data_IF_166231365859
#
_entry.id   IF_166231365859
#
_cell.length_a   1.000
_cell.length_b   1.000
_cell.length_c   1.000
_cell.angle_alpha   90.00
_cell.angle_beta   90.00
_cell.angle_gamma   90.00
#
_symmetry.space_group_name_H-M   'P 1'
#
loop_
_entity.id
_entity.type
_entity.pdbx_description
1 polymer ?
#
# COMPACT_ATOMS: atom_id res chain seq x y z
N UNK A 1 15.90 4.64 -3.45
CA UNK A 1 16.43 5.86 -3.44
C UNK A 1 14.67 6.56 -3.49
N UNK A 2 13.97 7.10 -4.53
CA UNK A 2 13.38 7.52 -4.74
C UNK A 2 11.76 7.70 -4.35
N UNK A 3 11.07 6.16 -3.41
CA UNK A 3 10.41 6.17 -2.95
C UNK A 3 10.08 6.52 -1.75
N UNK A 4 11.42 6.54 -1.02
CA UNK A 4 11.53 7.20 0.84
C UNK A 4 11.49 8.82 0.71
N UNK A 5 11.63 9.58 -0.63
CA UNK A 5 11.57 11.08 -0.53
C UNK A 5 9.72 11.55 -1.09
N UNK A 6 9.39 10.50 -1.54
CA UNK A 6 8.23 10.77 -1.98
C UNK A 6 7.06 9.78 -0.63
N UNK A 7 7.35 8.89 0.42
CA UNK A 7 6.73 8.90 1.15
C UNK A 7 6.94 9.79 2.48
N UNK A 8 7.72 9.97 2.76
CA UNK A 8 8.18 11.85 3.40
C UNK A 8 7.03 12.43 2.96
N UNK A 9 7.26 13.05 1.52
CA UNK A 9 6.22 14.29 1.32
C UNK A 9 4.77 13.18 1.77
N UNK A 10 4.20 12.56 1.10
CA UNK A 10 2.93 11.75 1.23
C UNK A 10 2.61 11.97 3.08
N UNK A 11 3.66 11.44 4.17
CA UNK A 11 3.35 11.95 5.84
C UNK A 11 3.46 13.43 5.54
N UNK A 12 4.14 14.24 5.11
CA UNK A 12 3.93 15.71 5.18
C UNK A 12 2.93 16.48 4.64
N UNK A 13 2.03 15.53 4.23
CA UNK A 13 0.50 16.29 3.03
C UNK A 13 -0.10 15.53 3.90
N UNK A 14 0.30 14.38 4.49
CA UNK A 14 -1.47 13.79 4.94
C UNK A 14 -1.16 14.22 6.68
N UNK A 15 -0.13 14.20 6.93
CA UNK A 15 -0.17 14.28 8.86
C UNK A 15 -1.11 13.75 9.93
N UNK A 16 -1.98 13.87 10.49
CA UNK A 16 -3.25 12.69 10.88
C UNK A 16 -4.05 12.32 10.38
N UNK A 17 -4.09 12.63 9.15
CA UNK A 17 -5.11 11.51 7.88
C UNK A 17 -3.78 10.24 7.27
N UNK A 18 -2.60 10.22 7.69
CA UNK A 18 -2.12 9.20 7.40
C UNK A 18 -2.66 7.93 7.77
N UNK A 19 -3.05 7.26 7.03
CA UNK A 19 -2.98 5.75 6.85
C UNK A 19 -2.51 4.89 7.06
N UNK A 20 -2.13 4.39 8.49
CA UNK A 20 -1.13 3.83 9.30
C UNK A 20 -1.55 2.28 9.90
N UNK A 21 -1.18 1.20 8.83
CA UNK A 21 -2.08 0.20 9.04
C UNK A 21 -1.13 -0.89 9.81
N UNK A 22 -1.26 -2.21 10.69
CA UNK A 22 -0.80 -2.75 11.69
C UNK A 22 -1.63 -4.22 11.62
N UNK A 23 -0.98 -5.15 11.00
CA UNK A 23 -1.86 -6.64 11.08
C UNK A 23 -1.54 -7.05 12.41
N UNK A 24 -2.85 -7.22 13.43
CA UNK A 24 -2.85 -7.84 14.21
C UNK A 24 -3.10 -9.22 14.82
N UNK A 25 -3.67 -9.96 14.00
CA UNK A 25 -4.18 -11.14 13.58
C UNK A 25 -4.18 -11.79 12.20
N UNK A 26 -4.43 -12.88 11.94
CA UNK A 26 -4.79 -13.56 10.82
C UNK A 26 -5.24 -14.90 10.82
N UNK A 27 -5.99 -15.26 10.21
CA UNK A 27 -6.91 -16.71 10.05
C UNK A 27 -6.46 -17.06 8.46
N UNK A 28 -5.90 -18.43 8.05
CA UNK A 28 -5.47 -18.82 6.76
C UNK A 28 -6.76 -20.48 7.17
N UNK A 29 -7.04 -20.82 5.83
CA UNK A 29 -7.02 -22.10 5.97
C UNK A 29 -7.28 -22.68 4.08
N UNK A 30 -6.34 -23.34 3.94
CA UNK A 30 -5.99 -23.81 2.53
C UNK A 30 -5.74 -25.02 1.96
N UNK A 31 -6.58 -25.80 1.19
CA UNK A 31 -6.81 -27.14 0.73
C UNK A 31 -5.63 -27.15 -0.31
N UNK A 32 -4.66 -27.99 -0.22
CA UNK A 32 -4.15 -28.82 -0.89
C UNK A 32 -4.71 -29.48 -2.10
N UNK A 33 -4.17 -29.18 -3.03
CA UNK A 33 -4.89 -29.84 -4.54
C UNK A 33 -4.61 -29.08 -5.79
N UNK A 34 -5.14 -29.75 -6.53
CA UNK A 34 -4.65 -29.32 -7.92
C UNK A 34 -5.73 -27.83 -8.35
N UNK A 35 -6.37 -27.49 -8.20
CA UNK A 35 -7.24 -26.09 -7.88
C UNK A 35 -6.71 -25.11 -6.46
N UNK A 36 -5.90 -25.47 -5.83
CA UNK A 36 -5.70 -24.93 -4.60
C UNK A 36 -6.26 -23.94 -4.15
N UNK A 37 -7.53 -23.60 -3.35
CA UNK A 37 -7.84 -22.78 -2.47
C UNK A 37 -7.47 -22.30 -1.59
N UNK A 38 -7.35 -21.33 -1.34
CA UNK A 38 -7.33 -20.53 -0.04
C UNK A 38 -7.62 -19.60 0.34
N UNK A 39 -8.15 -19.39 1.71
CA UNK A 39 -9.06 -18.54 1.97
C UNK A 39 -8.42 -18.01 3.07
N UNK A 40 -8.06 -16.48 3.44
CA UNK A 40 -7.43 -15.41 4.19
C UNK A 40 -8.60 -14.61 5.13
N UNK A 41 -8.25 -14.16 6.23
CA UNK A 41 -8.87 -13.48 7.39
C UNK A 41 -7.81 -12.61 8.04
N UNK A 42 -7.70 -11.10 7.57
CA UNK A 42 -7.06 -10.51 8.17
C UNK A 42 -7.19 -9.37 9.13
N UNK A 43 -6.88 -9.50 10.74
CA UNK A 43 -8.06 -8.57 11.36
C UNK A 43 -6.52 -7.36 11.11
N UNK A 44 -6.84 -5.69 10.97
CA UNK A 44 -5.78 -5.05 10.62
C UNK A 44 -6.27 -3.95 11.64
N UNK A 45 -5.56 -3.26 12.45
CA UNK A 45 -6.02 -2.21 13.18
C UNK A 45 -4.80 -0.67 12.63
N UNK A 46 -5.97 0.66 12.45
CA UNK A 46 -5.48 1.62 12.33
C UNK A 46 -5.04 2.33 13.19
N UNK A 47 -3.64 2.22 12.92
CA UNK A 47 -2.53 2.69 14.52
C UNK A 47 -3.18 4.42 14.42
N UNK A 48 -3.18 5.31 13.11
CA UNK A 48 -3.50 6.68 13.45
C UNK A 48 -4.54 7.07 14.40
N UNK A 49 -5.25 7.67 15.02
CA UNK A 49 -6.67 8.18 15.36
C UNK A 49 -7.30 7.03 16.29
N UNK A 50 -8.30 7.04 16.90
CA UNK A 50 -9.26 6.02 17.62
C UNK A 50 -9.01 4.54 17.30
N UNK A 51 -8.35 3.68 17.86
CA UNK A 51 -8.72 2.22 17.97
C UNK A 51 -9.66 1.79 16.92
N UNK A 52 -9.28 1.81 15.62
CA UNK A 52 -10.68 0.81 15.06
C UNK A 52 -9.98 -0.39 14.30
N UNK A 53 -10.39 -1.49 14.45
CA UNK A 53 -9.79 -3.11 13.81
C UNK A 53 -10.84 -3.24 12.77
N UNK A 54 -10.65 -3.55 11.61
CA UNK A 54 -11.08 -4.11 10.16
C UNK A 54 -10.98 -5.37 10.31
N UNK A 55 -11.60 -6.00 9.78
CA UNK A 55 -11.69 -7.27 9.25
C UNK A 55 -11.57 -7.20 8.30
N UNK A 56 -10.55 -7.98 7.14
CA UNK A 56 -10.18 -8.21 5.74
C UNK A 56 -10.77 -9.64 5.57
N UNK A 57 -11.50 -10.44 4.65
CA UNK A 57 -11.46 -11.40 3.94
C UNK A 57 -10.95 -11.44 2.18
N UNK A 58 -10.64 -12.54 2.31
CA UNK A 58 -10.14 -12.71 0.66
C UNK A 58 -10.09 -14.14 0.48
N UNK A 59 -9.73 -14.43 -0.81
CA UNK A 59 -10.08 -15.85 -1.21
C UNK A 59 -8.90 -15.95 -2.60
N UNK A 60 -8.00 -16.95 -2.61
CA UNK A 60 -6.86 -16.72 -3.94
C UNK A 60 -6.40 -18.03 -4.59
N UNK A 61 -5.50 -18.58 -4.91
CA UNK A 61 -5.12 -19.52 -5.23
C UNK A 61 -3.93 -20.11 -4.11
N UNK A 62 -3.16 -19.04 -3.23
CA UNK A 62 -2.42 -19.29 -2.14
C UNK A 62 -2.89 -17.64 -0.90
N UNK A 63 -1.67 -17.91 -0.42
CA UNK A 63 -2.23 -16.71 1.31
C UNK A 63 -2.17 -15.87 0.74
N UNK A 64 -1.05 -15.24 -0.38
CA UNK A 64 -0.71 -13.78 -0.83
C UNK A 64 -1.61 -13.29 -1.86
N UNK A 65 -2.16 -14.29 -2.46
CA UNK A 65 -3.42 -13.94 -3.45
C UNK A 65 -4.69 -13.78 -2.75
N UNK A 66 -5.20 -14.62 -1.49
CA UNK A 66 -6.04 -14.03 -0.91
C UNK A 66 -6.41 -12.75 -0.04
N UNK A 67 -4.80 -12.56 0.80
CA UNK A 67 -4.87 -11.57 1.15
C UNK A 67 -4.28 -10.07 0.05
N UNK A 68 -4.18 -9.83 -1.25
CA UNK A 68 -4.19 -9.34 -1.81
C UNK A 68 -5.81 -9.05 -2.52
N UNK A 69 -6.56 -9.75 -2.48
CA UNK A 69 -8.06 -9.92 -2.96
C UNK A 69 -8.80 -9.07 -2.28
N UNK A 70 -8.66 -10.09 -1.07
CA UNK A 70 -9.39 -8.74 0.38
C UNK A 70 -9.15 -7.82 0.51
N UNK A 71 -7.86 -7.30 0.46
CA UNK A 71 -7.30 -5.45 0.35
C UNK A 71 -7.82 -5.09 -0.60
N UNK A 72 -8.00 -5.61 -1.70
CA UNK A 72 -8.56 -4.81 -3.36
C UNK A 72 -9.82 -4.52 -3.02
N UNK A 73 -10.11 -5.85 -2.63
CA UNK A 73 -11.88 -5.92 -2.48
C UNK A 73 -12.75 -4.64 -1.40
N UNK A 74 -11.86 -4.69 -0.22
CA UNK A 74 -11.84 -3.25 0.71
C UNK A 74 -11.69 -2.11 0.87
N UNK A 75 -10.34 -1.71 0.16
CA UNK A 75 -10.05 -0.37 -0.45
C UNK A 75 -10.01 0.22 -1.86
N UNK A 76 -10.20 -0.82 -2.85
CA UNK A 76 -10.37 -0.28 -4.20
C UNK A 76 -11.44 0.16 -4.56
N UNK A 77 -12.45 0.25 -3.85
CA UNK A 77 -13.95 1.50 -4.21
C UNK A 77 -13.71 2.47 -3.64
N UNK A 78 -12.91 3.05 -2.58
CA UNK A 78 -12.49 4.39 -2.33
C UNK A 78 -11.35 4.97 -3.39
N UNK A 79 -10.59 3.50 -3.52
CA UNK A 79 -9.00 4.04 -4.04
C UNK A 79 -8.60 3.36 -5.44
N UNK A 80 -8.96 4.16 -6.28
CA UNK A 80 -8.88 3.54 -7.32
C UNK A 80 -7.55 3.67 -8.25
N UNK A 81 -6.76 3.72 -7.59
CA UNK A 81 -4.85 3.54 -7.71
C UNK A 81 -4.31 2.14 -7.34
N UNK A 82 -5.34 1.08 -6.65
CA UNK A 82 -5.15 0.10 -6.69
C UNK A 82 -5.43 -0.79 -7.52
N UNK A 83 -6.27 -0.17 -8.44
CA UNK A 83 -6.79 -1.11 -10.01
C UNK A 83 -5.28 -0.91 -10.84
N UNK A 84 -4.97 -0.23 -10.58
CA UNK A 84 -3.33 -0.06 -11.26
C UNK A 84 -2.28 -0.71 -11.30
N UNK A 85 -2.29 -1.85 -10.45
CA UNK A 85 -0.80 -2.07 -9.12
C UNK A 85 -0.90 -4.07 -9.93
N UNK A 86 0.39 -4.46 -9.93
CA UNK A 86 0.27 -5.29 -10.09
C UNK A 86 1.95 -5.92 -9.60
N UNK A 87 1.60 -7.32 -8.65
CA UNK A 87 2.97 -7.95 -8.26
C UNK A 87 3.51 -8.24 -9.32
N UNK A 88 4.75 -8.29 -9.25
CA UNK A 88 5.81 -8.80 -10.25
C UNK A 88 7.17 -9.15 -9.83
N UNK A 89 7.07 -9.17 -8.66
CA UNK A 89 8.58 -10.02 -7.63
C UNK A 89 8.00 -10.38 -6.36
N UNK A 90 8.27 -11.69 -5.86
CA UNK A 90 8.45 -12.00 -4.45
C UNK A 90 9.59 -12.91 -4.12
N UNK A 91 10.09 -12.16 -3.05
CA UNK A 91 11.62 -12.88 -2.92
C UNK A 91 11.34 -13.70 -1.41
N UNK A 92 11.82 -14.87 -0.62
CA UNK A 92 12.16 -14.95 0.59
C UNK A 92 13.32 -15.12 0.63
N UNK A 93 14.27 -14.61 1.93
CA UNK A 93 15.76 -14.57 2.32
C UNK A 93 15.23 -15.27 3.59
N UNK A 94 16.42 -16.40 3.85
CA UNK A 94 16.26 -17.13 5.46
C UNK A 94 17.51 -16.27 5.60
N UNK A 95 17.99 -15.93 7.17
CA UNK A 95 18.72 -14.66 7.68
C UNK A 95 19.28 -15.78 8.92
N UNK A 96 19.04 -17.30 8.15
CA UNK A 96 19.79 -18.30 8.70
C UNK A 96 21.27 -17.88 10.48
N UNK A 97 21.78 -17.11 10.18
CA UNK A 97 23.21 -16.68 11.21
C UNK A 97 22.29 -16.06 12.35
N UNK A 98 20.61 -15.52 11.86
CA UNK A 98 19.83 -14.95 13.50
C UNK A 98 19.34 -16.30 14.20
N UNK A 99 18.98 -17.76 13.59
CA UNK A 99 18.63 -18.64 14.44
C UNK A 99 19.36 -18.98 15.60
N UNK A 100 18.68 -19.31 16.70
CA UNK A 100 19.20 -20.20 17.96
C UNK A 100 19.22 -21.91 17.78
N UNK A 101 17.53 -22.04 17.35
CA UNK A 101 17.37 -22.99 17.16
C UNK A 101 17.51 -24.18 16.20
N UNK A 102 19.03 -24.61 15.44
CA UNK A 102 19.68 -25.35 14.61
C UNK A 102 19.56 -24.44 13.37
N UNK A 103 18.73 -23.20 13.45
CA UNK A 103 18.57 -22.25 12.11
C UNK A 103 17.14 -22.31 11.68
N UNK A 104 16.28 -23.01 12.45
CA UNK A 104 14.78 -23.28 12.36
C UNK A 104 13.75 -21.77 12.59
N UNK A 105 14.21 -20.81 13.93
CA UNK A 105 13.86 -19.90 14.20
C UNK A 105 14.43 -18.54 13.65
N UNK A 106 15.20 -18.90 12.46
CA UNK A 106 15.83 -17.79 12.08
C UNK A 106 15.07 -16.66 11.62
N UNK A 107 15.12 -15.55 11.18
CA UNK A 107 14.76 -14.70 10.64
C UNK A 107 14.75 -14.55 9.21
N UNK A 108 13.41 -14.28 8.71
CA UNK A 108 13.25 -14.47 7.00
C UNK A 108 12.81 -13.03 6.76
N UNK A 109 13.78 -12.12 5.32
CA UNK A 109 13.03 -11.28 4.96
C UNK A 109 12.80 -11.66 3.61
N UNK A 110 11.02 -10.98 3.41
CA UNK A 110 10.32 -11.12 2.09
C UNK A 110 10.61 -9.46 1.91
N UNK A 111 10.67 -9.97 0.24
CA UNK A 111 10.74 -8.50 -0.78
C UNK A 111 9.39 -8.62 -1.50
N UNK A 112 8.62 -7.42 -1.61
CA UNK A 112 7.30 -7.92 -2.37
C UNK A 112 8.13 -6.94 -3.83
N UNK A 113 7.49 -6.80 -5.06
CA UNK A 113 8.11 -5.99 -5.78
C UNK A 113 6.62 -5.78 -6.41
N UNK A 114 6.24 -4.36 -6.88
CA UNK A 114 4.57 -4.12 -7.44
C UNK A 114 5.19 -2.91 -8.08
N UNK A 115 4.32 -3.10 -9.44
CA UNK A 115 4.84 -2.28 -10.87
C UNK A 115 3.14 -1.51 -10.89
N UNK A 116 3.55 -0.20 -10.92
CA UNK A 116 1.93 0.38 -11.41
C UNK A 116 2.14 0.63 -13.04
N UNK A 117 0.65 1.01 -13.97
CA UNK A 117 0.50 0.89 -14.75
C UNK A 117 1.54 1.20 -15.85
N UNK A 118 2.23 2.69 -15.25
CA UNK A 118 3.32 3.06 -15.77
C UNK A 118 4.80 2.44 -15.94
N UNK A 119 4.62 0.59 -15.37
CA UNK A 119 5.81 -0.17 -15.11
C UNK A 119 7.22 0.44 -14.46
N UNK A 120 6.78 1.33 -13.50
CA UNK A 120 7.45 1.69 -12.55
C UNK A 120 7.38 0.54 -11.47
N UNK A 121 8.63 0.15 -11.42
CA UNK A 121 8.91 -0.78 -10.06
C UNK A 121 9.03 -0.01 -8.46
N UNK A 122 7.93 -0.54 -7.40
CA UNK A 122 8.08 -0.37 -6.14
C UNK A 122 8.20 -1.35 -5.26
N UNK A 123 9.24 -1.47 -4.14
CA UNK A 123 9.84 -2.59 -3.46
C UNK A 123 9.19 -2.57 -1.92
N UNK A 124 8.88 -3.11 -1.72
CA UNK A 124 8.46 -3.12 -0.47
C UNK A 124 9.41 -4.85 0.12
N UNK A 125 9.62 -4.24 2.11
CA UNK A 125 10.60 -5.75 2.43
C UNK A 125 10.46 -5.15 3.83
N UNK A 126 10.16 -6.19 4.39
CA UNK A 126 10.16 -6.40 5.83
C UNK A 126 10.82 -8.03 6.56
N UNK A 127 11.16 -7.73 8.00
CA UNK A 127 12.14 -8.83 8.29
C UNK A 127 11.43 -9.43 9.95
N UNK A 128 11.41 -10.14 9.70
CA UNK A 128 10.59 -11.27 11.25
C UNK A 128 10.73 -13.10 11.14
N UNK A 129 10.66 -13.56 12.09
CA UNK A 129 10.78 -14.83 12.60
C UNK A 129 9.74 -15.50 11.56
N UNK A 130 8.37 -15.18 11.40
CA UNK A 130 7.29 -15.81 10.87
C UNK A 130 6.92 -15.15 9.71
N UNK A 131 7.35 -16.52 8.62
CA UNK A 131 7.21 -15.88 7.20
C UNK A 131 5.70 -15.31 6.90
N UNK A 132 4.96 -15.71 6.92
CA UNK A 132 3.70 -15.89 6.87
C UNK A 132 3.38 -14.37 7.16
N UNK A 133 4.26 -14.16 8.78
CA UNK A 133 3.38 -12.84 9.13
C UNK A 133 4.04 -11.65 8.98
N UNK A 134 5.24 -11.69 8.49
CA UNK A 134 6.13 -10.96 7.62
C UNK A 134 5.58 -10.74 6.10
N UNK A 135 5.54 -11.85 5.61
CA UNK A 135 4.80 -11.17 3.85
C UNK A 135 3.28 -10.65 4.20
N UNK A 136 2.39 -10.99 5.24
CA UNK A 136 1.22 -9.92 5.14
C UNK A 136 1.76 -8.71 5.36
N UNK A 137 2.46 -8.41 6.47
CA UNK A 137 3.16 -7.01 6.70
C UNK A 137 3.30 -6.09 5.52
N UNK A 138 3.81 -7.05 4.18
CA UNK A 138 4.47 -6.80 3.29
C UNK A 138 3.34 -6.10 2.25
N UNK A 139 2.86 -6.78 2.12
CA UNK A 139 1.31 -6.79 1.43
C UNK A 139 0.83 -5.59 1.83
N UNK A 140 0.25 -5.74 3.32
CA UNK A 140 -0.52 -4.83 3.33
C UNK A 140 0.48 -3.12 3.82
N UNK A 141 1.69 -3.14 3.65
CA UNK A 141 2.76 -2.05 3.43
C UNK A 141 2.18 -1.53 1.98
N UNK A 142 2.40 -2.67 0.95
CA UNK A 142 2.68 -1.99 -0.31
C UNK A 142 1.00 -1.43 -0.62
N UNK A 143 -0.34 -1.86 0.12
CA UNK A 143 -1.74 -1.37 0.01
C UNK A 143 -1.44 0.08 0.60
N UNK A 144 -1.28 0.17 1.51
CA UNK A 144 -0.93 1.23 2.27
C UNK A 144 -0.64 2.50 1.81
N UNK A 145 0.24 2.36 1.36
CA UNK A 145 1.58 3.64 0.30
C UNK A 145 0.50 3.70 -0.61
N UNK A 146 -0.05 2.78 -1.87
CA UNK A 146 -0.69 3.11 -2.95
C UNK A 146 -2.40 3.89 -2.49
N UNK A 147 -2.74 3.80 -1.24
CA UNK A 147 -3.55 4.22 -0.80
C UNK A 147 -3.39 5.81 -0.46
N UNK A 148 -2.15 5.89 0.20
CA UNK A 148 -1.86 7.40 1.09
C UNK A 148 -1.56 8.12 0.01
N UNK A 149 -1.05 7.26 -1.41
CA UNK A 149 -0.36 8.11 -2.46
C UNK A 149 -1.43 9.41 -3.44
N UNK A 150 -2.51 8.22 -3.37
CA UNK A 150 -4.06 8.72 -3.70
C UNK A 150 -4.47 9.93 -3.09
N UNK A 151 -4.47 9.70 -1.88
CA UNK A 151 -5.15 10.38 -0.83
C UNK A 151 -3.98 11.97 -0.72
N UNK A 152 -2.65 12.20 -0.93
CA UNK A 152 -2.18 12.83 -0.61
C UNK A 152 -2.32 13.42 -2.05
N UNK A 153 -2.20 13.01 -3.30
CA UNK A 153 -2.17 13.62 -4.51
C UNK A 153 -3.54 14.46 -4.73
N UNK A 154 -5.09 13.75 -4.25
CA UNK A 154 -6.12 14.36 -4.10
C UNK A 154 -5.80 15.75 -3.30
N UNK A 155 -5.34 15.60 -1.86
CA UNK A 155 -4.85 16.69 -1.57
C UNK A 155 -4.32 17.58 -1.53
N UNK A 156 -2.94 17.86 -2.40
CA UNK A 156 -2.11 18.79 -2.98
C UNK A 156 -2.78 18.91 -3.96
N UNK A 157 -3.66 18.31 -4.76
CA UNK A 157 -4.53 19.08 -6.19
C UNK A 157 -5.54 20.01 -5.50
N UNK A 158 -6.41 19.99 -4.68
CA UNK A 158 -7.60 20.46 -4.56
C UNK A 158 -6.44 21.84 -3.83
N UNK A 159 -5.42 21.78 -2.88
CA UNK A 159 -4.62 23.04 -2.60
C UNK A 159 -4.04 23.75 -3.90
N UNK A 160 -3.71 23.21 -4.57
CA UNK A 160 -3.52 24.18 -5.96
C UNK A 160 -4.54 24.42 -6.37
N UNK A 161 -5.36 24.02 -6.71
CA UNK A 161 -6.85 24.62 -7.43
C UNK A 161 -7.29 25.85 -7.00
N UNK A 162 -7.51 26.03 -5.28
CA UNK A 162 -7.38 27.17 -4.02
C UNK A 162 -6.30 28.10 -4.56
N UNK A 163 -5.35 27.97 -4.33
CA UNK A 163 -4.05 28.56 -4.68
C UNK A 163 -4.35 29.50 -5.96
N UNK A 164 -4.62 28.37 -6.90
CA UNK A 164 -4.86 29.41 -8.18
C UNK A 164 -5.55 30.43 -8.63
N UNK A 165 -7.27 30.49 -7.56
CA UNK A 165 -8.19 30.86 -7.34
C UNK A 165 -7.69 31.97 -6.65
N UNK A 166 -7.19 32.06 -5.65
CA UNK A 166 -6.73 33.09 -4.72
C UNK A 166 -5.25 33.89 -5.24
N UNK A 167 -4.97 33.49 -6.56
CA UNK A 167 -3.92 34.17 -7.30
C UNK A 167 -2.50 34.58 -6.03
N UNK A 168 -2.10 32.88 -5.77
CA UNK A 168 -1.18 32.81 -4.57
C UNK A 168 -0.01 32.17 -5.66
N UNK A 169 0.72 32.83 -6.16
CA UNK A 169 1.97 32.12 -7.38
C UNK A 169 2.92 31.39 -6.80
N UNK A 170 3.34 31.71 -5.04
CA UNK A 170 3.83 30.65 -4.40
C UNK A 170 3.98 29.06 -3.88
N UNK A 171 2.42 29.71 -3.74
CA UNK A 171 1.91 28.56 -3.41
C UNK A 171 1.65 27.36 -4.65
N UNK A 172 1.25 28.12 -5.52
CA UNK A 172 0.63 27.46 -6.97
C UNK A 172 2.51 26.64 -7.20
N UNK A 173 3.10 27.37 -7.44
CA UNK A 173 4.73 26.66 -8.11
C UNK A 173 5.42 25.35 -6.82
N UNK A 174 4.64 25.60 -5.27
CA UNK A 174 4.57 24.48 -4.50
C UNK A 174 4.16 23.00 -4.91
N UNK A 175 3.07 23.90 -5.16
CA UNK A 175 2.28 22.47 -5.07
C UNK A 175 2.31 21.79 -6.47
N UNK A 176 2.50 22.54 -7.50
CA UNK A 176 2.49 22.22 -8.66
C UNK A 176 4.08 21.09 -8.85
N UNK A 177 5.24 21.44 -7.66
CA UNK A 177 6.10 20.70 -7.67
C UNK A 177 5.98 18.99 -6.93
N UNK A 178 5.21 19.56 -5.96
CA UNK A 178 4.72 18.39 -5.14
C UNK A 178 3.71 17.16 -5.87
N UNK A 179 3.07 17.91 -6.59
CA UNK A 179 2.04 16.83 -7.42
C UNK A 179 3.34 16.37 -8.44
N UNK A 180 4.11 17.10 -9.25
CA UNK A 180 4.68 16.41 -10.26
C UNK A 180 6.01 15.43 -9.20
N UNK A 181 5.91 14.49 -7.98
CA UNK A 181 6.56 14.25 -7.12
C UNK A 181 5.62 13.26 -7.23
N UNK A 182 4.36 13.74 -6.99
CA UNK A 182 3.36 12.34 -6.63
C UNK A 182 2.86 11.66 -8.16
N UNK A 183 2.84 12.26 -8.89
CA UNK A 183 1.89 11.50 -10.29
C UNK A 183 2.73 10.59 -10.95
N UNK A 184 4.76 10.76 -10.36
CA UNK A 184 5.52 9.77 -10.68
C UNK A 184 5.81 8.32 -9.71
N UNK A 185 4.42 8.36 -8.97
CA UNK A 185 4.09 7.15 -8.26
C UNK A 185 2.99 6.25 -8.67
N UNK A 186 2.36 6.78 -9.06
CA UNK A 186 0.47 6.24 -10.08
C UNK A 186 0.08 6.36 -10.86
N UNK A 187 -0.50 6.11 -11.85
CA UNK A 187 -1.72 6.77 -12.69
C UNK A 187 -2.42 7.44 -12.08
N UNK A 188 -2.72 8.70 -12.02
CA UNK A 188 -3.69 9.00 -11.53
C UNK A 188 -4.84 9.32 -12.18
N UNK A 189 -4.58 9.23 -13.88
CA UNK A 189 -5.42 9.83 -14.89
C UNK A 189 -7.11 9.35 -14.45
N UNK A 190 -7.34 8.20 -13.76
CA UNK A 190 -9.16 8.19 -14.01
C UNK A 190 -9.12 8.93 -12.53
N UNK A 191 -8.38 9.35 -11.43
CA UNK A 191 -8.62 9.48 -10.20
C UNK A 191 -8.97 11.03 -10.65
N UNK A 192 -8.17 12.09 -11.76
CA UNK A 192 -8.40 13.11 -12.33
C UNK A 192 -9.49 13.41 -12.82
N UNK A 193 -9.75 12.60 -13.91
CA UNK A 193 -11.08 12.32 -14.33
C UNK A 193 -12.35 12.09 -14.00
N UNK A 194 -12.45 11.87 -12.30
CA UNK A 194 -13.06 11.85 -11.46
C UNK A 194 -13.86 13.44 -10.55
N UNK A 195 -12.16 13.42 -10.08
CA UNK A 195 -12.29 14.88 -9.43
C UNK A 195 -12.77 16.21 -10.56
N UNK A 196 -12.64 15.90 -11.89
CA UNK A 196 -13.12 16.72 -12.63
C UNK A 196 -14.40 16.73 -13.05
N UNK A 197 -15.32 15.82 -12.94
CA UNK A 197 -16.61 15.29 -12.76
C UNK A 197 -17.27 15.42 -11.11
N UNK A 198 -16.48 15.77 -10.59
CA UNK A 198 -17.35 16.09 -8.85
C UNK A 198 -17.46 17.42 -8.66
N UNK A 199 -16.24 18.08 -9.42
CA UNK A 199 -16.31 19.80 -9.47
C UNK A 199 -17.13 20.74 -10.10
N UNK A 200 -17.77 20.06 -11.17
CA UNK A 200 -18.85 20.27 -11.71
C UNK A 200 -20.13 20.27 -11.02
#
# INVERSE_FOLDING_TARGET
>A
MRRAATEELIQRVLRDEYLALGVIHYQMSEEIGPTSQCRMIITLRHQNGPPRDVVIEGEGVGFIDAAFHGLMGHYAREFRSLETIRFTGFEVHGQMHTGNQQGLDAEGEVRLTVCNSEGKAFQFSQKGRSTVAVTLQVVVQAVEYFVNSERAFIRVHRALVDARQRDRADLIQTYTAQLAELVNTTSYTDVIEQIRREAL
#
